data_IF_965259614569
#
_entry.id   IF_965259614569
#
_cell.length_a   1.000
_cell.length_b   1.000
_cell.length_c   1.000
_cell.angle_alpha   90.00
_cell.angle_beta   90.00
_cell.angle_gamma   90.00
#
_symmetry.space_group_name_H-M   'P 1'
#
loop_
_entity.id
_entity.type
_entity.pdbx_description
1 polymer ?
#
# COMPACT_ATOMS: atom_id res chain seq x y z
N UNK A 1 -29.62 -33.37 10.05
CA UNK A 1 -29.87 -32.58 9.33
C UNK A 1 -29.05 -31.00 9.85
N UNK A 2 -29.82 -30.43 10.95
CA UNK A 2 -29.24 -29.13 11.32
C UNK A 2 -27.46 -28.61 10.94
N UNK A 3 -27.08 -29.77 11.75
CA UNK A 3 -25.59 -29.78 11.48
C UNK A 3 -24.86 -29.51 10.40
N UNK A 4 -25.72 -30.35 9.19
CA UNK A 4 -25.20 -30.33 7.56
C UNK A 4 -25.55 -28.56 7.14
N UNK A 5 -26.67 -28.28 7.57
CA UNK A 5 -26.84 -26.60 7.23
C UNK A 5 -25.69 -26.05 7.63
N UNK A 6 -25.70 -25.79 9.05
CA UNK A 6 -24.64 -25.15 9.40
C UNK A 6 -23.28 -24.87 9.17
N UNK A 7 -22.78 -26.44 8.53
CA UNK A 7 -21.48 -26.75 7.88
C UNK A 7 -21.64 -26.18 6.47
N UNK A 8 -22.41 -25.96 5.79
CA UNK A 8 -22.87 -25.64 4.37
C UNK A 8 -22.57 -23.65 4.43
N UNK A 9 -23.54 -22.80 5.32
CA UNK A 9 -23.19 -21.86 5.79
C UNK A 9 -22.21 -21.02 5.94
N UNK A 10 -21.80 -22.12 6.96
CA UNK A 10 -19.99 -22.06 7.21
C UNK A 10 -18.87 -21.73 6.00
N UNK A 11 -18.96 -22.98 5.08
CA UNK A 11 -18.25 -23.20 3.64
C UNK A 11 -18.70 -21.81 2.99
N UNK A 12 -19.75 -21.46 3.01
CA UNK A 12 -20.39 -20.77 1.79
C UNK A 12 -19.82 -18.98 2.16
N UNK A 13 -20.05 -18.98 4.01
CA UNK A 13 -19.43 -17.85 4.41
C UNK A 13 -17.71 -17.42 4.59
N UNK A 14 -17.10 -18.40 4.13
CA UNK A 14 -15.65 -18.58 4.19
C UNK A 14 -15.34 -18.40 2.46
N UNK A 15 -15.84 -18.94 1.92
CA UNK A 15 -15.98 -18.64 0.55
C UNK A 15 -16.01 -17.15 -0.12
N UNK A 16 -17.59 -16.95 0.60
CA UNK A 16 -17.64 -14.97 0.38
C UNK A 16 -16.39 -14.14 1.06
N UNK A 17 -15.95 -14.69 2.09
CA UNK A 17 -14.96 -13.57 3.02
C UNK A 17 -13.43 -14.04 2.08
N UNK A 18 -13.11 -15.18 1.44
CA UNK A 18 -12.33 -14.89 0.72
C UNK A 18 -12.48 -14.12 -0.60
N UNK A 19 -13.20 -13.95 -1.35
CA UNK A 19 -13.73 -13.42 -2.65
C UNK A 19 -13.97 -12.02 -2.19
N UNK A 20 -14.38 -11.49 -0.82
CA UNK A 20 -14.84 -10.15 -0.58
C UNK A 20 -13.24 -9.78 0.13
N UNK A 21 -12.16 -10.02 0.57
CA UNK A 21 -11.13 -9.85 0.77
C UNK A 21 -10.40 -8.67 -0.53
N UNK A 22 -10.06 -8.90 -1.70
CA UNK A 22 -9.58 -7.71 -2.82
C UNK A 22 -10.87 -6.93 -3.29
N UNK A 23 -12.29 -7.48 -3.41
CA UNK A 23 -13.33 -7.04 -3.75
C UNK A 23 -13.77 -5.57 -3.18
N UNK A 24 -14.16 -5.84 -1.70
CA UNK A 24 -14.78 -5.17 -1.10
C UNK A 24 -14.92 -5.52 0.78
N UNK A 25 -14.72 -4.26 1.10
CA UNK A 25 -14.49 -4.09 2.36
C UNK A 25 -15.94 -4.25 2.93
N UNK A 26 -16.88 -4.09 2.44
CA UNK A 26 -18.56 -4.13 2.65
C UNK A 26 -18.71 -5.91 2.90
N UNK A 27 -18.57 -6.30 2.10
CA UNK A 27 -18.74 -8.14 2.21
C UNK A 27 -18.31 -8.67 2.52
N UNK A 28 -17.02 -7.82 3.07
CA UNK A 28 -15.83 -8.87 4.11
C UNK A 28 -16.43 -8.72 5.41
N UNK A 29 -17.46 -7.57 5.90
CA UNK A 29 -17.96 -7.21 7.35
C UNK A 29 -19.34 -8.09 7.24
N UNK A 30 -20.15 -8.35 6.15
CA UNK A 30 -20.96 -9.17 6.07
C UNK A 30 -20.42 -10.49 6.06
N UNK A 31 -19.81 -11.33 5.61
CA UNK A 31 -18.94 -12.45 5.69
C UNK A 31 -18.36 -12.84 7.03
N UNK A 32 -18.04 -11.80 7.45
CA UNK A 32 -17.88 -12.19 9.16
C UNK A 32 -19.04 -12.20 10.24
N UNK A 33 -20.02 -10.92 9.78
CA UNK A 33 -21.27 -11.18 10.46
C UNK A 33 -22.05 -12.66 10.38
N UNK A 34 -22.08 -12.96 9.05
CA UNK A 34 -22.60 -14.79 8.93
C UNK A 34 -22.11 -16.05 9.98
N UNK A 35 -20.96 -15.33 9.92
CA UNK A 35 -19.98 -16.40 10.13
C UNK A 35 -20.43 -16.36 11.58
N UNK A 36 -19.94 -15.28 12.65
CA UNK A 36 -20.39 -15.29 13.98
C UNK A 36 -21.90 -15.79 14.48
N UNK A 37 -22.58 -15.10 13.30
CA UNK A 37 -24.14 -15.60 13.54
C UNK A 37 -24.82 -17.13 13.71
N UNK A 38 -23.71 -17.54 12.54
CA UNK A 38 -23.90 -18.87 12.00
C UNK A 38 -23.21 -19.98 13.29
N UNK A 39 -21.99 -19.49 14.18
CA UNK A 39 -21.04 -19.80 15.12
C UNK A 39 -22.05 -19.95 16.13
N UNK A 40 -22.81 -18.63 17.07
CA UNK A 40 -23.77 -18.59 18.02
C UNK A 40 -24.96 -19.12 18.11
N UNK A 41 -25.99 -19.86 16.71
CA UNK A 41 -26.61 -20.77 16.16
C UNK A 41 -26.60 -21.80 16.50
N UNK A 42 -25.55 -22.95 16.00
CA UNK A 42 -24.44 -23.70 16.44
C UNK A 42 -25.10 -24.39 18.06
N UNK A 43 -25.50 -23.25 19.19
CA UNK A 43 -25.30 -23.78 20.44
C UNK A 43 -24.07 -24.70 20.96
N UNK A 44 -23.00 -25.05 20.62
CA UNK A 44 -22.62 -25.84 21.42
C UNK A 44 -21.20 -25.26 22.68
N UNK A 45 -21.29 -24.71 23.03
CA UNK A 45 -20.51 -23.81 24.12
C UNK A 45 -19.65 -24.36 24.90
N UNK A 46 -20.23 -24.85 25.06
CA UNK A 46 -19.35 -25.51 26.18
C UNK A 46 -18.30 -26.64 25.42
N UNK A 47 -18.52 -27.17 24.45
CA UNK A 47 -17.45 -27.76 23.09
C UNK A 47 -16.28 -27.15 22.93
N UNK A 48 -17.01 -25.88 22.55
CA UNK A 48 -16.27 -24.91 22.06
C UNK A 48 -15.01 -23.88 22.93
N UNK A 49 -15.78 -24.28 24.30
CA UNK A 49 -14.74 -23.41 25.54
C UNK A 49 -13.74 -24.59 25.62
N UNK A 50 -13.74 -25.81 25.39
CA UNK A 50 -13.23 -27.05 25.72
C UNK A 50 -11.83 -26.78 24.69
N UNK A 51 -11.94 -26.60 23.25
CA UNK A 51 -11.51 -26.56 22.40
C UNK A 51 -10.34 -25.55 22.39
N UNK A 52 -11.02 -24.32 23.19
CA UNK A 52 -10.29 -22.84 22.64
C UNK A 52 -9.38 -23.33 23.90
N UNK A 53 -9.87 -23.92 24.92
CA UNK A 53 -8.16 -24.42 26.32
C UNK A 53 -7.23 -24.82 25.71
N UNK A 54 -7.86 -26.04 25.17
CA UNK A 54 -6.69 -27.07 24.54
C UNK A 54 -5.73 -26.66 23.11
N UNK A 55 -6.15 -25.58 22.94
CA UNK A 55 -5.77 -24.96 21.50
C UNK A 55 -4.90 -23.71 21.33
N UNK A 56 -3.36 -23.79 21.65
CA UNK A 56 -2.36 -22.77 22.48
C UNK A 56 -2.52 -21.72 20.87
N UNK A 57 -2.98 -21.84 19.50
CA UNK A 57 -2.80 -21.14 18.89
C UNK A 57 -3.70 -20.47 18.72
N UNK A 58 -5.28 -20.68 19.26
CA UNK A 58 -6.39 -19.03 19.36
C UNK A 58 -5.79 -18.63 20.49
N UNK A 59 -5.18 -18.62 21.48
CA UNK A 59 -4.67 -18.56 23.09
C UNK A 59 -3.87 -17.49 22.65
N UNK A 60 -2.86 -17.62 21.59
CA UNK A 60 -1.98 -16.57 21.11
C UNK A 60 -2.68 -15.45 20.21
N UNK A 61 -3.73 -15.35 19.60
CA UNK A 61 -4.65 -14.69 18.81
C UNK A 61 -5.37 -13.89 19.58
N UNK A 62 -5.83 -14.49 20.88
CA UNK A 62 -6.86 -13.80 22.27
C UNK A 62 -5.44 -12.84 23.07
N UNK A 63 -4.63 -13.67 23.22
CA UNK A 63 -3.12 -12.75 24.09
C UNK A 63 -3.03 -10.97 23.02
N UNK A 64 -3.11 -11.58 21.76
CA UNK A 64 -2.56 -10.42 21.26
C UNK A 64 -4.01 -8.98 21.50
N UNK A 65 -5.21 -9.78 21.28
CA UNK A 65 -6.44 -8.92 21.54
C UNK A 65 -6.49 -8.36 22.45
N UNK A 66 -5.90 -9.26 24.14
CA UNK A 66 -6.07 -8.63 25.33
C UNK A 66 -5.10 -7.78 25.56
N UNK A 67 -4.34 -7.48 25.09
CA UNK A 67 -3.11 -7.01 25.11
C UNK A 67 -4.07 -5.36 24.71
N UNK A 68 -4.83 -4.98 23.54
CA UNK A 68 -5.09 -3.59 22.70
C UNK A 68 -6.29 -3.07 23.96
N UNK A 69 -6.74 -4.28 24.34
CA UNK A 69 -7.78 -4.03 25.47
C UNK A 69 -7.04 -3.52 26.84
N UNK A 70 -5.89 -4.09 27.50
CA UNK A 70 -5.09 -3.51 28.44
C UNK A 70 -4.91 -2.38 27.82
N UNK A 71 -3.76 -1.66 26.99
CA UNK A 71 -3.84 -0.36 26.23
C UNK A 71 -4.56 0.40 26.52
N UNK A 72 -6.34 0.50 26.72
CA UNK A 72 -7.24 1.08 26.71
C UNK A 72 -6.89 1.04 28.26
N UNK A 73 -6.86 0.76 28.94
CA UNK A 73 -6.59 1.48 30.57
C UNK A 73 -5.79 2.82 30.84
N UNK A 74 -4.77 2.67 29.65
CA UNK A 74 -3.72 3.70 30.15
C UNK A 74 -4.24 4.93 28.47
N UNK A 75 -5.22 4.34 27.59
CA UNK A 75 -5.55 5.46 26.75
C UNK A 75 -6.21 6.78 27.28
N UNK A 76 -6.21 8.05 26.76
CA UNK A 76 -6.92 9.21 26.90
C UNK A 76 -8.43 9.36 26.28
N UNK A 77 -7.75 9.00 24.78
CA UNK A 77 -9.15 8.89 23.78
C UNK A 77 -9.45 7.58 23.42
N UNK A 78 -10.67 7.73 24.42
CA UNK A 78 -11.40 6.51 24.58
C UNK A 78 -11.79 6.25 23.05
N UNK A 79 -12.75 7.40 22.09
CA UNK A 79 -13.46 7.57 21.16
C UNK A 79 -12.48 6.47 20.00
N UNK A 80 -11.21 6.96 19.85
CA UNK A 80 -10.35 6.29 19.17
C UNK A 80 -10.02 4.58 19.57
N UNK A 81 -9.52 4.68 20.38
CA UNK A 81 -9.50 3.56 21.45
C UNK A 81 -10.22 2.62 20.62
N UNK A 82 -11.43 2.60 20.69
CA UNK A 82 -13.12 2.23 20.90
C UNK A 82 -12.90 1.16 18.98
N UNK A 83 -12.54 2.35 18.30
CA UNK A 83 -12.40 2.41 16.97
C UNK A 83 -11.38 0.86 16.53
N UNK A 84 -10.63 1.46 17.31
CA UNK A 84 -9.02 0.95 17.31
C UNK A 84 -9.68 -0.93 17.03
N UNK A 85 -9.99 -0.90 18.51
CA UNK A 85 -10.84 -2.22 19.03
C UNK A 85 -11.63 -2.94 18.04
N UNK A 86 -12.58 -2.11 17.66
CA UNK A 86 -13.54 -2.80 16.21
C UNK A 86 -12.93 -3.06 14.97
N UNK A 87 -12.05 -2.78 14.96
CA UNK A 87 -11.38 -2.59 13.49
C UNK A 87 -10.29 -4.12 13.86
N UNK A 88 -9.71 -4.43 14.92
CA UNK A 88 -9.20 -5.35 15.22
C UNK A 88 -9.80 -6.80 15.52
N UNK A 89 -11.30 -6.52 15.98
CA UNK A 89 -12.15 -7.85 16.36
C UNK A 89 -12.27 -8.53 15.23
N UNK A 90 -11.70 -8.70 14.06
CA UNK A 90 -11.74 -9.94 13.33
C UNK A 90 -10.46 -10.57 13.65
N UNK A 91 -9.90 -10.11 14.28
CA UNK A 91 -8.09 -10.87 14.50
C UNK A 91 -8.35 -11.78 15.84
N UNK A 92 -9.18 -11.37 16.48
CA UNK A 92 -10.28 -12.39 17.61
C UNK A 92 -11.00 -13.37 17.29
N UNK A 93 -12.21 -12.53 16.23
CA UNK A 93 -13.43 -13.39 16.35
C UNK A 93 -12.60 -14.83 14.91
N UNK A 94 -12.04 -14.64 13.86
CA UNK A 94 -12.16 -15.30 12.92
C UNK A 94 -11.41 -16.66 13.50
N UNK A 95 -9.87 -16.40 14.11
CA UNK A 95 -9.33 -17.43 14.83
C UNK A 95 -10.19 -18.80 15.59
N UNK A 96 -10.98 -18.06 16.31
CA UNK A 96 -12.11 -18.59 17.33
C UNK A 96 -13.26 -19.24 16.49
N UNK A 97 -13.59 -18.80 15.46
CA UNK A 97 -14.20 -19.73 14.68
C UNK A 97 -14.56 -20.62 14.00
N UNK A 98 -13.11 -20.10 13.02
CA UNK A 98 -12.11 -21.61 12.48
C UNK A 98 -11.53 -22.54 13.40
N UNK A 99 -11.27 -22.05 14.71
CA UNK A 99 -10.39 -23.15 15.25
C UNK A 99 -11.22 -24.31 15.99
N UNK A 100 -12.53 -23.37 16.44
CA UNK A 100 -13.65 -24.04 17.12
C UNK A 100 -14.84 -25.11 16.15
N UNK A 101 -14.62 -24.48 14.86
CA UNK A 101 -15.90 -25.04 14.01
C UNK A 101 -14.92 -26.54 13.57
N UNK A 102 -15.49 -27.51 13.07
CA UNK A 102 -14.87 -28.66 12.28
C UNK A 102 -14.25 -28.68 10.80
N UNK A 103 -13.14 -28.90 10.49
CA UNK A 103 -12.26 -28.53 10.00
C UNK A 103 -12.79 -29.07 8.34
N UNK A 104 -12.61 -28.02 7.57
CA UNK A 104 -12.85 -28.39 6.59
C UNK A 104 -11.85 -29.33 5.73
N UNK A 105 -12.48 -29.79 4.56
CA UNK A 105 -12.09 -31.13 3.79
C UNK A 105 -11.43 -30.09 2.70
N UNK A 106 -10.00 -30.85 2.79
CA UNK A 106 -8.87 -30.53 1.49
C UNK A 106 -9.55 -29.98 0.10
N UNK A 107 -10.69 -30.66 -0.77
CA UNK A 107 -11.06 -30.54 -1.49
C UNK A 107 -12.14 -28.85 -1.68
N UNK A 108 -12.81 -28.82 -0.32
CA UNK A 108 -13.64 -28.00 0.01
C UNK A 108 -12.50 -26.32 0.31
N UNK A 109 -11.51 -27.00 0.83
CA UNK A 109 -10.24 -25.72 1.47
C UNK A 109 -9.57 -25.36 0.12
N UNK A 110 -9.29 -26.43 -0.81
CA UNK A 110 -8.88 -25.70 -2.34
C UNK A 110 -9.62 -24.80 -2.93
N UNK A 111 -10.82 -25.24 -2.77
CA UNK A 111 -12.13 -24.25 -3.81
C UNK A 111 -12.16 -22.85 -3.53
N UNK A 112 -11.87 -22.60 -2.15
CA UNK A 112 -11.50 -21.44 -0.83
C UNK A 112 -10.62 -20.56 -1.57
N UNK A 113 -9.67 -20.89 -1.24
CA UNK A 113 -8.05 -21.01 -2.24
C UNK A 113 -8.32 -20.05 -3.69
N UNK A 114 -9.22 -21.21 -4.68
CA UNK A 114 -8.62 -20.65 -6.10
C UNK A 114 -9.86 -19.70 -6.04
N UNK A 115 -11.12 -19.42 -5.34
CA UNK A 115 -12.04 -18.60 -5.04
C UNK A 115 -11.31 -16.82 -4.89
N UNK A 116 -10.42 -17.04 -3.85
CA UNK A 116 -9.64 -15.91 -3.58
C UNK A 116 -8.58 -15.50 -4.34
N UNK A 117 -8.05 -16.51 -5.62
CA UNK A 117 -7.31 -15.99 -6.28
C UNK A 117 -7.80 -15.77 -7.34
N UNK A 118 -9.10 -16.32 -8.10
CA UNK A 118 -9.79 -15.75 -8.77
C UNK A 118 -10.19 -14.36 -8.47
N UNK A 119 -10.94 -13.86 -7.73
CA UNK A 119 -10.94 -12.48 -7.09
C UNK A 119 -9.49 -11.73 -7.35
N UNK A 120 -8.52 -11.75 -6.66
CA UNK A 120 -7.54 -10.96 -6.78
C UNK A 120 -6.94 -10.43 -8.31
N UNK A 121 -7.83 -11.75 -9.27
CA UNK A 121 -7.29 -11.87 -10.51
C UNK A 121 -8.43 -10.82 -11.11
N UNK A 122 -9.57 -11.04 -11.04
CA UNK A 122 -10.88 -9.52 -11.49
C UNK A 122 -10.19 -8.60 -10.34
N UNK A 123 -9.92 -8.39 -9.25
CA UNK A 123 -9.66 -6.68 -8.50
C UNK A 123 -8.37 -6.34 -9.52
N UNK A 124 -7.17 -7.30 -9.96
CA UNK A 124 -6.67 -6.66 -10.53
C UNK A 124 -6.72 -6.11 -12.26
N UNK A 125 -7.47 -6.86 -12.70
CA UNK A 125 -8.20 -6.59 -14.14
C UNK A 125 -8.92 -5.04 -13.99
N UNK A 126 -9.62 -4.89 -12.92
CA UNK A 126 -10.19 -3.97 -12.49
C UNK A 126 -9.51 -3.09 -12.07
N UNK A 127 -7.95 -2.65 -11.67
CA UNK A 127 -7.75 -1.82 -11.06
C UNK A 127 -6.86 -1.27 -12.68
N UNK A 128 -6.55 -2.27 -13.17
CA UNK A 128 -6.06 -1.79 -14.58
C UNK A 128 -6.52 -0.99 -15.27
N UNK A 129 -7.84 -1.45 -15.87
CA UNK A 129 -8.71 -0.40 -16.51
C UNK A 129 -8.72 0.65 -15.65
N UNK A 130 -9.29 0.87 -14.58
CA UNK A 130 -9.45 2.45 -14.06
C UNK A 130 -7.86 2.98 -14.59
N UNK A 131 -6.56 2.43 -14.67
CA UNK A 131 -5.63 3.09 -14.98
C UNK A 131 -5.92 3.45 -16.66
N UNK A 132 -6.53 2.70 -17.25
CA UNK A 132 -6.26 2.78 -19.08
C UNK A 132 -7.81 3.98 -19.12
N UNK A 133 -7.97 4.36 -17.89
CA UNK A 133 -9.08 5.69 -18.11
C UNK A 133 -10.59 4.70 -18.47
N UNK A 134 -10.63 3.71 -18.21
CA UNK A 134 -12.30 2.93 -18.78
C UNK A 134 -13.21 3.34 -17.54
N UNK A 135 -13.27 3.71 -16.67
CA UNK A 135 -14.15 4.10 -15.58
C UNK A 135 -13.60 5.50 -13.95
N UNK A 136 -14.07 6.30 -13.97
CA UNK A 136 -13.68 7.24 -12.80
C UNK A 136 -12.71 8.74 -13.58
N UNK A 137 -12.70 9.29 -12.81
CA UNK A 137 -12.01 10.59 -13.23
C UNK A 137 -10.28 9.79 -13.33
N UNK A 138 -9.67 10.61 -14.61
CA UNK A 138 -8.10 10.12 -14.96
C UNK A 138 -7.25 10.05 -14.12
N UNK A 139 -6.66 9.17 -13.69
CA UNK A 139 -5.53 8.96 -12.66
C UNK A 139 -4.47 9.38 -12.47
N UNK A 140 -5.05 10.29 -11.37
CA UNK A 140 -3.68 11.15 -11.35
C UNK A 140 -2.53 10.71 -10.35
N UNK A 141 -2.57 9.24 -10.16
CA UNK A 141 -1.53 8.99 -8.82
C UNK A 141 -1.48 7.48 -9.17
N UNK A 142 -0.53 6.96 -9.51
CA UNK A 142 -0.84 5.15 -9.68
C UNK A 142 -1.44 4.66 -8.69
N UNK A 143 -0.89 5.20 -7.53
CA UNK A 143 -1.42 4.63 -5.93
C UNK A 143 -2.74 4.52 -5.73
N UNK A 144 -3.47 5.12 -6.62
CA UNK A 144 -5.19 5.40 -6.60
C UNK A 144 -5.52 4.55 -7.31
N UNK A 145 -4.97 3.54 -7.91
CA UNK A 145 -5.61 2.36 -9.22
C UNK A 145 -6.35 1.38 -8.42
N UNK A 146 -5.78 1.33 -7.55
CA UNK A 146 -6.68 0.24 -6.78
C UNK A 146 -8.40 0.85 -6.31
N UNK A 147 -9.28 0.35 -6.88
CA UNK A 147 -10.68 1.07 -6.65
C UNK A 147 -11.41 0.55 -5.32
N UNK A 148 -10.95 -0.20 -4.76
CA UNK A 148 -11.89 -0.49 -3.09
C UNK A 148 -10.82 -1.32 -2.23
N UNK A 149 -9.83 -0.53 -2.73
CA UNK A 149 -8.83 -1.30 -1.26
C UNK A 149 -7.47 -0.42 -1.43
N UNK A 150 -6.62 -0.74 -0.34
CA UNK A 150 -5.49 0.22 -0.23
C UNK A 150 -4.18 -0.27 -1.33
N UNK A 151 -3.58 0.36 -1.74
CA UNK A 151 -2.42 -0.34 -3.22
C UNK A 151 -1.79 -1.82 -2.27
N UNK A 152 -1.30 -1.17 -1.08
CA UNK A 152 -0.34 -2.24 -0.04
C UNK A 152 -1.37 -3.61 0.14
N UNK A 153 -2.26 -3.41 0.78
CA UNK A 153 -2.96 -4.61 1.13
C UNK A 153 -3.18 -5.38 -0.37
N UNK A 154 -3.44 -4.78 -1.52
CA UNK A 154 -3.83 -5.41 -2.68
C UNK A 154 -2.74 -6.05 -2.53
N UNK A 155 -1.18 -5.80 -3.06
CA UNK A 155 0.10 -6.12 -2.87
C UNK A 155 0.19 -7.27 -2.16
N UNK A 156 0.29 -7.28 -0.93
CA UNK A 156 0.11 -8.65 -0.35
C UNK A 156 -0.49 -9.85 -0.83
N UNK A 157 -2.11 -9.43 -1.00
CA UNK A 157 -2.89 -10.39 -1.39
C UNK A 157 -2.68 -11.18 -2.92
N UNK A 158 -2.23 -10.18 -3.74
CA UNK A 158 -1.33 -10.39 -5.49
C UNK A 158 -0.43 -11.57 -5.04
N UNK A 159 1.39 -10.74 -3.92
CA UNK A 159 2.24 -11.96 -3.46
C UNK A 159 1.03 -13.45 -2.96
N UNK A 160 0.57 -13.51 -2.33
CA UNK A 160 -0.18 -14.53 -1.84
C UNK A 160 -1.11 -15.63 -3.23
N UNK A 161 -1.70 -14.56 -3.56
CA UNK A 161 -2.05 -15.33 -5.35
C UNK A 161 -1.31 -15.93 -6.00
N UNK A 162 -0.05 -15.15 -5.87
CA UNK A 162 0.84 -15.59 -6.64
C UNK A 162 1.31 -16.71 -6.77
N UNK A 163 2.00 -16.93 -5.63
CA UNK A 163 2.82 -18.47 -4.95
C UNK A 163 1.61 -19.39 -5.31
N UNK A 164 0.42 -19.40 -4.52
CA UNK A 164 -0.55 -20.25 -4.53
C UNK A 164 -0.95 -20.50 -6.03
N UNK A 165 -1.23 -19.67 -6.93
CA UNK A 165 -1.10 -20.58 -8.53
C UNK A 165 -0.29 -20.92 -9.11
N UNK A 166 1.17 -20.32 -8.72
CA UNK A 166 2.25 -21.26 -9.03
C UNK A 166 2.53 -22.81 -8.26
N UNK A 167 1.99 -23.15 -7.04
CA UNK A 167 2.12 -23.99 -6.58
C UNK A 167 0.78 -24.90 -7.11
N UNK A 168 -0.59 -24.40 -7.83
CA UNK A 168 -1.50 -25.10 -8.13
C UNK A 168 -0.96 -25.49 -9.64
N UNK A 169 -0.19 -24.63 -10.48
CA UNK A 169 0.17 -24.98 -11.90
C UNK A 169 1.12 -26.60 -11.81
N UNK A 170 1.87 -26.83 -10.40
CA UNK A 170 2.45 -27.83 -10.52
C UNK A 170 1.79 -29.64 -10.29
N UNK A 171 0.45 -28.83 -9.04
CA UNK A 171 -0.16 -29.80 -8.70
C UNK A 171 -1.17 -30.42 -9.36
N UNK A 172 -2.18 -29.19 -10.45
CA UNK A 172 -2.95 -29.83 -11.11
C UNK A 172 -3.19 -30.83 -12.21
N UNK A 173 -4.30 -31.61 -12.46
CA UNK A 173 -3.86 -32.84 -13.44
C UNK A 173 -4.44 -32.58 -14.46
N UNK A 174 -5.17 -31.53 -15.04
CA UNK A 174 -5.83 -30.71 -16.25
C UNK A 174 -4.40 -29.57 -16.90
N UNK A 175 -4.37 -30.25 -18.23
CA UNK A 175 -3.32 -29.14 -19.08
C UNK A 175 -4.35 -27.77 -19.19
N UNK A 176 -5.56 -27.48 -19.13
CA UNK A 176 -6.03 -26.44 -18.71
C UNK A 176 -6.03 -25.50 -18.11
N UNK A 177 -6.42 -26.44 -16.81
CA UNK A 177 -6.30 -25.70 -15.18
C UNK A 177 -4.68 -25.10 -15.08
N UNK A 178 -3.46 -25.96 -15.68
CA UNK A 178 -2.31 -25.62 -15.98
C UNK A 178 -1.71 -24.31 -16.51
N UNK A 179 -2.36 -24.32 -17.62
CA UNK A 179 -2.05 -22.66 -18.55
C UNK A 179 -3.01 -21.82 -17.67
N UNK A 180 -4.08 -21.96 -17.34
CA UNK A 180 -4.83 -20.63 -16.87
C UNK A 180 -4.32 -19.97 -15.52
N UNK A 181 -3.73 -21.17 -14.70
CA UNK A 181 -2.85 -21.00 -13.33
C UNK A 181 -1.74 -19.92 -13.44
N UNK A 182 -1.09 -20.65 -14.50
CA UNK A 182 0.43 -20.31 -15.22
C UNK A 182 0.38 -18.77 -15.46
N UNK A 183 -0.87 -18.19 -16.68
CA UNK A 183 -0.91 -17.26 -17.16
C UNK A 183 -1.48 -15.87 -16.12
N UNK A 184 -2.27 -16.56 -15.08
CA UNK A 184 -2.75 -15.55 -14.14
C UNK A 184 -1.35 -15.13 -13.63
N UNK A 185 -0.88 -16.19 -12.84
CA UNK A 185 0.15 -15.65 -12.11
C UNK A 185 1.50 -15.15 -12.98
N UNK A 186 1.29 -14.93 -14.26
CA UNK A 186 2.40 -14.20 -14.79
C UNK A 186 1.98 -12.83 -15.27
N UNK A 187 0.27 -12.59 -15.36
CA UNK A 187 -0.48 -11.57 -15.35
C UNK A 187 -0.14 -10.83 -13.70
N UNK A 188 -0.57 -11.37 -12.84
CA UNK A 188 -0.51 -11.35 -11.22
C UNK A 188 0.93 -10.16 -11.17
N UNK A 189 1.69 -11.11 -11.30
CA UNK A 189 3.44 -10.41 -11.39
C UNK A 189 3.92 -9.22 -12.19
N UNK A 190 2.86 -9.38 -13.37
CA UNK A 190 2.73 -7.71 -14.39
C UNK A 190 2.15 -6.75 -13.32
N UNK A 191 1.12 -6.81 -12.81
CA UNK A 191 0.44 -5.96 -12.21
C UNK A 191 0.95 -5.52 -11.14
N UNK A 192 1.78 -6.40 -10.27
CA UNK A 192 2.47 -6.00 -9.24
C UNK A 192 3.68 -5.22 -9.70
N UNK A 193 4.22 -5.11 -10.24
CA UNK A 193 5.41 -3.81 -11.21
C UNK A 193 3.60 -2.55 -11.65
N UNK A 194 2.70 -2.97 -11.84
CA UNK A 194 1.68 -1.91 -12.22
C UNK A 194 1.82 -0.83 -10.92
N UNK A 195 1.45 -1.75 -9.99
CA UNK A 195 1.12 -0.90 -8.97
C UNK A 195 2.34 -0.15 -8.00
N UNK A 196 3.55 0.03 -8.66
CA UNK A 196 4.14 0.82 -8.29
C UNK A 196 4.52 0.36 -6.46
N UNK A 197 4.33 -0.66 -6.25
CA UNK A 197 4.47 -0.88 -4.47
C UNK A 197 6.00 -1.41 -3.94
N UNK A 198 6.70 -0.81 -3.67
CA UNK A 198 7.90 -1.02 -2.96
C UNK A 198 7.60 -2.38 -2.07
N UNK A 199 6.68 -1.57 -1.18
CA UNK A 199 6.24 -3.14 0.31
C UNK A 199 5.99 -4.52 -0.65
N UNK A 200 5.34 -4.26 -1.94
CA UNK A 200 4.68 -5.26 -2.57
C UNK A 200 6.13 -6.73 -2.93
N UNK A 201 6.46 -5.32 -3.71
CA UNK A 201 8.12 -6.03 -4.48
C UNK A 201 8.93 -6.68 -3.32
N UNK A 202 9.05 -6.10 -2.46
CA UNK A 202 10.26 -6.23 -1.23
C UNK A 202 10.01 -7.83 -0.94
N UNK A 203 8.33 -8.22 -0.26
CA UNK A 203 7.86 -9.24 -0.47
C UNK A 203 7.84 -10.52 -0.93
N UNK A 204 7.90 -9.75 -2.25
CA UNK A 204 7.71 -10.55 -3.36
C UNK A 204 8.81 -11.57 -3.31
N UNK A 205 10.03 -10.82 -3.32
CA UNK A 205 11.33 -11.14 -3.54
C UNK A 205 12.16 -11.84 -1.95
N UNK A 206 11.53 -11.29 -1.19
CA UNK A 206 11.71 -12.34 0.37
C UNK A 206 11.13 -13.31 0.02
N UNK A 207 10.02 -13.91 -0.65
CA UNK A 207 9.65 -14.89 -0.50
C UNK A 207 9.91 -15.69 -1.40
N UNK A 208 10.54 -14.91 -2.61
CA UNK A 208 11.32 -16.30 -3.39
C UNK A 208 12.41 -16.19 -3.08
N UNK A 209 13.12 -15.51 -2.74
CA UNK A 209 14.74 -15.77 -1.95
C UNK A 209 14.44 -16.48 -0.82
N UNK A 210 13.51 -17.21 0.14
CA UNK A 210 13.12 -17.85 1.28
C UNK A 210 12.75 -19.46 0.38
N UNK A 211 12.02 -19.31 -0.63
CA UNK A 211 11.66 -20.72 -1.58
C UNK A 211 13.16 -21.48 -1.86
N UNK A 212 13.62 -20.84 -2.31
CA UNK A 212 14.38 -20.99 -3.36
C UNK A 212 15.50 -21.44 -2.05
N UNK A 213 16.20 -20.75 -1.20
CA UNK A 213 17.44 -21.11 0.05
C UNK A 213 16.72 -22.38 0.72
N UNK A 214 15.47 -22.28 0.76
CA UNK A 214 14.61 -23.55 1.50
C UNK A 214 14.50 -25.48 0.47
N UNK A 215 14.08 -24.71 -0.75
CA UNK A 215 14.61 -25.76 -1.36
C UNK A 215 16.26 -26.19 -2.06
N UNK A 216 17.00 -25.29 -1.98
CA UNK A 216 18.36 -25.53 -2.13
C UNK A 216 18.72 -26.06 -0.94
N UNK A 217 18.23 -26.13 0.37
CA UNK A 217 18.66 -27.24 1.66
C UNK A 217 18.05 -28.28 1.28
N UNK A 218 17.07 -28.79 0.93
CA UNK A 218 16.71 -29.80 0.82
C UNK A 218 17.54 -30.41 -0.90
N UNK A 219 18.01 -29.99 -1.70
CA UNK A 219 18.47 -30.74 -2.64
C UNK A 219 19.97 -31.22 -2.27
N UNK A 220 19.44 -32.67 -2.94
CA UNK A 220 20.73 -33.71 -2.58
C UNK A 220 22.00 -33.13 -3.89
N UNK A 221 21.72 -32.43 -4.62
CA UNK A 221 22.18 -32.02 -5.96
C UNK A 221 23.10 -31.04 -5.64
N UNK A 222 24.24 -31.22 -5.45
CA UNK A 222 25.57 -30.01 -5.28
C UNK A 222 25.38 -28.74 -6.50
N UNK A 223 24.91 -28.89 -7.36
CA UNK A 223 24.93 -28.07 -8.79
C UNK A 223 23.32 -27.56 -8.81
N UNK A 224 22.54 -27.88 -8.12
CA UNK A 224 21.23 -27.29 -8.04
C UNK A 224 21.54 -26.33 -6.91
N UNK A 225 21.80 -27.05 -6.45
CA UNK A 225 22.22 -25.77 -4.43
C UNK A 225 23.04 -24.95 -5.19
N UNK A 226 24.13 -25.05 -5.49
CA UNK A 226 24.44 -23.88 -6.32
C UNK A 226 23.84 -22.80 -6.76
N UNK A 227 23.40 -23.63 -7.91
CA UNK A 227 22.83 -22.47 -9.08
C UNK A 227 21.43 -21.68 -8.56
N UNK A 228 20.70 -22.44 -7.39
CA UNK A 228 19.66 -22.04 -6.76
C UNK A 228 20.14 -20.33 -5.97
N UNK A 229 21.32 -21.24 -5.07
CA UNK A 229 21.74 -19.98 -4.24
C UNK A 229 22.46 -18.73 -4.55
N UNK A 230 23.31 -18.79 -6.17
CA UNK A 230 23.47 -17.90 -6.97
C UNK A 230 22.73 -17.11 -7.32
N UNK A 231 21.42 -17.22 -7.36
CA UNK A 231 20.68 -17.49 -8.39
C UNK A 231 19.37 -16.28 -7.09
N UNK A 232 19.56 -16.76 -6.05
CA UNK A 232 18.66 -16.05 -4.93
C UNK A 232 19.76 -14.70 -5.11
N UNK A 233 21.44 -14.83 -4.41
CA UNK A 233 22.50 -13.75 -4.74
C UNK A 233 21.96 -12.51 -5.90
N UNK A 234 21.83 -13.45 -6.94
CA UNK A 234 22.07 -12.02 -7.99
C UNK A 234 20.38 -11.46 -8.30
N UNK A 235 19.23 -12.42 -7.65
CA UNK A 235 18.15 -11.73 -7.15
C UNK A 235 18.38 -10.38 -6.27
N UNK A 236 19.01 -10.55 -5.09
CA UNK A 236 19.17 -9.54 -3.95
C UNK A 236 20.27 -8.18 -4.76
N UNK A 237 21.27 -8.81 -5.81
CA UNK A 237 22.11 -7.73 -6.39
C UNK A 237 21.13 -6.87 -7.01
N UNK A 238 20.12 -7.35 -8.12
CA UNK A 238 19.53 -6.37 -8.96
C UNK A 238 18.67 -5.89 -8.12
N UNK A 239 18.23 -6.25 -7.71
CA UNK A 239 17.45 -5.13 -6.45
C UNK A 239 17.45 -4.21 -5.69
N UNK A 240 18.67 -4.28 -5.28
CA UNK A 240 19.45 -3.09 -4.69
C UNK A 240 19.92 -2.51 -5.70
N UNK A 241 20.96 -2.67 -6.42
CA UNK A 241 21.21 -1.78 -7.68
C UNK A 241 19.79 -1.04 -8.57
N UNK A 242 18.67 -1.86 -8.72
CA UNK A 242 17.39 -1.29 -8.82
C UNK A 242 17.01 -0.06 -8.15
N UNK A 243 17.49 -0.23 -6.46
CA UNK A 243 17.11 0.68 -5.28
C UNK A 243 18.14 2.01 -5.91
N UNK A 244 19.40 1.56 -5.55
CA UNK A 244 20.67 2.43 -5.92
C UNK A 244 20.43 3.35 -6.95
N UNK A 245 20.13 3.02 -8.09
CA UNK A 245 19.57 3.76 -9.49
C UNK A 245 18.92 4.77 -9.22
N UNK A 246 17.56 4.52 -8.76
CA UNK A 246 16.45 5.17 -8.23
C UNK A 246 17.12 6.22 -7.30
N UNK A 247 17.40 5.62 -6.03
CA UNK A 247 17.95 6.82 -5.20
C UNK A 247 18.91 7.38 -5.40
N UNK A 248 19.88 7.45 -6.16
CA UNK A 248 20.97 7.95 -6.38
C UNK A 248 20.40 9.48 -7.23
N UNK A 249 19.28 9.29 -7.87
CA UNK A 249 18.41 9.79 -9.14
C UNK A 249 17.33 10.91 -8.28
N UNK A 250 17.23 10.65 -6.57
CA UNK A 250 16.44 11.43 -5.92
C UNK A 250 17.10 12.22 -5.35
N UNK A 251 17.97 11.41 -5.00
CA UNK A 251 19.08 12.04 -3.75
C UNK A 251 20.26 12.93 -4.46
N UNK A 252 20.39 13.29 -5.59
CA UNK A 252 21.15 14.05 -6.25
C UNK A 252 20.93 15.62 -6.04
N UNK A 253 21.31 16.04 -4.25
CA UNK A 253 20.84 17.32 -4.32
C UNK A 253 22.30 17.85 -4.82
N UNK A 254 21.21 18.79 -5.70
CA UNK A 254 22.18 20.32 -5.87
C UNK A 254 23.06 20.84 -5.09
N UNK A 255 24.50 20.85 -4.69
CA UNK A 255 25.07 21.72 -3.96
C UNK A 255 25.16 22.77 -3.74
N UNK A 256 23.94 23.20 -2.99
CA UNK A 256 23.80 24.62 -2.51
C UNK A 256 24.80 25.18 -1.48
N UNK A 257 25.40 25.86 -1.72
CA UNK A 257 26.45 26.32 -0.91
C UNK A 257 25.50 27.52 0.59
N UNK A 258 25.49 26.29 1.59
CA UNK A 258 24.57 26.52 2.29
C UNK A 258 25.65 27.68 3.42
N UNK A 259 27.07 27.76 3.18
CA UNK A 259 27.69 28.64 3.91
C UNK A 259 27.38 30.18 3.25
N UNK A 260 27.26 30.20 2.11
CA UNK A 260 26.91 31.64 1.28
C UNK A 260 25.43 32.13 0.79
N UNK A 261 24.35 31.75 1.19
CA UNK A 261 23.39 32.28 0.96
C UNK A 261 23.03 33.65 0.93
N UNK A 262 22.28 33.72 -0.76
CA UNK A 262 21.87 35.51 -0.35
C UNK A 262 20.84 35.87 0.25
N UNK A 263 21.08 37.16 1.05
CA UNK A 263 20.14 37.64 2.16
C UNK A 263 19.08 38.23 1.94
N UNK A 264 18.97 38.49 0.37
CA UNK A 264 18.13 39.81 -0.19
C UNK A 264 17.92 39.42 -1.54
N UNK A 265 16.49 39.55 -1.55
CA UNK A 265 15.43 39.43 -3.33
C UNK A 265 16.34 40.46 -4.25
N UNK A 266 15.75 40.26 -5.29
CA UNK A 266 16.71 41.28 -6.55
C UNK A 266 15.71 42.66 -5.90
N UNK A 267 14.02 42.63 -5.84
CA UNK A 267 13.73 44.00 -5.25
C UNK A 267 14.12 43.90 -3.75
N UNK A 268 15.17 43.55 -2.95
CA UNK A 268 16.10 44.07 -2.07
C UNK A 268 15.21 43.30 -0.72
N UNK A 269 14.03 42.62 -0.91
CA UNK A 269 13.46 41.88 0.25
C UNK A 269 14.12 40.71 1.01
N UNK A 270 14.02 40.15 2.02
CA UNK A 270 14.71 39.51 3.25
C UNK A 270 13.95 38.43 3.07
N UNK A 271 15.35 37.42 2.55
CA UNK A 271 14.87 35.88 2.39
C UNK A 271 15.07 35.21 3.65
N UNK A 272 13.46 34.30 3.72
CA UNK A 272 13.94 33.34 5.12
C UNK A 272 14.45 32.18 4.35
N UNK A 273 15.04 31.50 5.31
CA UNK A 273 16.22 30.45 5.09
C UNK A 273 16.12 29.34 6.03
N UNK A 274 15.44 28.39 6.18
CA UNK A 274 15.30 27.38 7.49
C UNK A 274 16.64 26.36 6.87
N UNK A 275 17.67 26.81 7.35
CA UNK A 275 18.76 25.37 7.25
C UNK A 275 18.57 24.04 8.09
N UNK A 276 17.70 24.08 9.30
CA UNK A 276 17.65 22.87 9.77
C UNK A 276 16.78 21.96 9.20
N UNK A 277 16.19 22.63 8.35
CA UNK A 277 15.01 21.10 7.83
C UNK A 277 15.58 20.63 6.25
N UNK A 278 14.90 19.64 6.54
CA UNK A 278 16.06 18.62 5.37
C UNK A 278 14.99 17.66 4.30
N UNK A 279 13.84 18.95 4.19
CA UNK A 279 12.89 18.73 3.39
C UNK A 279 13.16 19.05 1.92
N UNK A 280 13.39 18.21 1.03
CA UNK A 280 13.91 18.39 -0.52
C UNK A 280 12.68 17.94 -1.71
N UNK A 281 12.68 18.98 -2.66
CA UNK A 281 11.73 18.66 -3.86
C UNK A 281 12.81 18.25 -5.09
N UNK A 282 12.81 17.21 -5.72
CA UNK A 282 13.67 16.94 -6.79
C UNK A 282 15.35 17.62 -6.35
N UNK A 283 15.94 17.30 -5.34
CA UNK A 283 16.71 17.60 -5.38
C UNK A 283 17.33 18.99 -4.46
N UNK A 284 16.42 19.77 -4.75
CA UNK A 284 16.45 21.09 -4.15
C UNK A 284 15.87 21.47 -2.61
N UNK A 285 16.48 22.22 -1.48
CA UNK A 285 15.72 22.28 -0.47
C UNK A 285 14.57 23.09 -0.32
N UNK A 286 13.93 22.99 -0.12
CA UNK A 286 12.28 23.47 0.15
C UNK A 286 11.85 24.58 0.90
N UNK A 287 13.17 24.93 1.76
CA UNK A 287 13.09 26.15 2.88
C UNK A 287 13.93 26.93 2.67
N UNK A 288 14.70 27.16 1.61
CA UNK A 288 15.62 28.10 1.24
C UNK A 288 14.92 29.40 0.20
N UNK A 289 15.10 30.29 0.44
CA UNK A 289 14.92 31.05 -0.49
C UNK A 289 13.67 31.91 -0.42
N UNK A 290 13.12 31.92 0.56
CA UNK A 290 11.55 32.25 0.30
C UNK A 290 11.36 33.56 1.15
N UNK A 291 10.73 34.04 -0.18
CA UNK A 291 10.02 35.62 0.12
C UNK A 291 8.38 35.50 0.10
N UNK A 292 7.95 35.23 1.17
CA UNK A 292 6.22 35.20 1.21
C UNK A 292 5.70 36.85 1.06
N UNK A 293 6.09 37.45 0.98
CA UNK A 293 5.67 39.03 0.70
C UNK A 293 5.59 38.84 -1.06
N UNK A 294 6.65 38.97 -1.37
CA UNK A 294 6.62 38.85 -2.95
C UNK A 294 6.28 37.49 -3.45
N UNK A 295 5.76 36.33 -3.35
CA UNK A 295 5.24 35.00 -3.31
C UNK A 295 3.78 35.37 -3.60
N UNK A 296 3.28 36.32 -2.33
CA UNK A 296 1.27 36.72 -2.07
C UNK A 296 1.13 37.20 -3.21
N UNK A 297 2.32 39.03 -3.31
CA UNK A 297 1.69 39.42 -4.31
C UNK A 297 1.93 39.28 -5.74
N UNK A 298 2.91 38.26 -5.83
CA UNK A 298 3.24 37.98 -7.54
C UNK A 298 2.34 36.54 -7.73
N UNK A 299 1.62 35.95 -6.91
CA UNK A 299 0.78 34.77 -7.20
C UNK A 299 -0.61 35.00 -7.01
N UNK A 300 -1.15 36.14 -6.27
CA UNK A 300 -2.14 36.80 -6.73
C UNK A 300 -2.26 37.79 -7.89
N UNK A 301 -1.48 38.40 -8.60
CA UNK A 301 -1.70 38.56 -9.85
C UNK A 301 -1.28 38.09 -11.05
N UNK A 302 -1.26 36.65 -10.59
CA UNK A 302 -1.03 35.58 -12.29
C UNK A 302 -2.08 34.59 -11.72
N UNK A 303 -2.93 34.36 -10.39
CA UNK A 303 -3.53 33.08 -10.54
C UNK A 303 -4.97 33.48 -9.71
N UNK A 304 -6.15 32.77 -10.21
CA UNK A 304 -7.81 33.31 -9.62
C UNK A 304 -7.75 32.31 -8.32
N UNK A 305 -6.63 32.12 -8.01
CA UNK A 305 -6.66 31.21 -6.21
C UNK A 305 -5.65 32.11 -5.31
N UNK A 306 -6.53 32.15 -4.37
CA UNK A 306 -6.00 33.47 -3.72
C UNK A 306 -4.81 32.61 -2.27
N UNK A 307 -3.25 33.17 -2.24
CA UNK A 307 -2.09 32.89 -2.19
C UNK A 307 -2.28 31.44 -0.28
N UNK A 308 -3.26 32.44 0.77
CA UNK A 308 -3.60 32.22 1.79
C UNK A 308 -4.30 30.93 1.87
N UNK A 309 -5.09 30.95 0.73
CA UNK A 309 -5.97 29.81 0.41
C UNK A 309 -6.07 28.55 -0.07
N UNK A 310 -6.98 27.60 -0.18
CA UNK A 310 -7.31 26.17 -0.75
C UNK A 310 -6.69 26.21 -2.24
N UNK A 311 -5.57 25.29 -2.31
CA UNK A 311 -5.73 24.75 -3.74
C UNK A 311 -7.14 23.80 -4.42
N UNK A 312 -7.37 23.11 -5.19
CA UNK A 312 -8.17 22.37 -5.43
C UNK A 312 -8.54 21.47 -4.79
N UNK A 313 -7.56 21.02 -4.28
CA UNK A 313 -7.17 19.34 -3.08
C UNK A 313 -7.55 19.64 -1.93
N UNK A 314 -7.85 20.92 -1.55
CA UNK A 314 -8.54 21.32 -0.36
C UNK A 314 -6.94 21.67 0.82
N UNK A 315 -5.64 21.80 0.19
CA UNK A 315 -4.37 21.74 0.79
C UNK A 315 -3.88 23.00 0.79
N UNK A 316 -3.32 23.34 1.61
CA UNK A 316 -3.12 25.25 1.60
C UNK A 316 -1.93 25.26 0.40
N UNK A 317 -2.28 26.92 -0.16
CA UNK A 317 -1.72 26.83 -1.37
C UNK A 317 -1.00 26.78 -1.83
N UNK A 318 -0.04 28.25 -0.47
CA UNK A 318 1.01 28.62 0.06
C UNK A 318 2.25 27.64 -0.21
N UNK A 319 2.33 26.26 0.43
CA UNK A 319 2.66 24.97 0.72
C UNK A 319 3.01 24.45 -1.35
N UNK A 320 1.85 24.66 -1.87
CA UNK A 320 2.10 23.37 -2.46
C UNK A 320 2.82 24.64 -3.69
N UNK A 321 2.77 25.84 -3.64
CA UNK A 321 3.38 26.54 -4.24
C UNK A 321 5.11 26.59 -4.37
N UNK A 322 5.38 26.82 -2.93
CA UNK A 322 6.43 26.97 -2.36
C UNK A 322 6.91 25.25 -2.66
N UNK A 323 6.27 24.44 -2.51
CA UNK A 323 7.14 22.96 -3.29
C UNK A 323 7.39 23.03 -4.86
N UNK A 324 6.34 23.65 -5.16
CA UNK A 324 6.20 23.29 -7.11
C UNK A 324 7.51 24.21 -7.44
N UNK A 325 7.82 25.27 -6.46
CA UNK A 325 9.39 25.90 -7.16
C UNK A 325 10.29 25.82 -6.64
N UNK A 326 10.39 24.75 -5.77
CA UNK A 326 10.84 24.06 -5.12
C UNK A 326 11.68 23.32 -6.08
N UNK A 327 10.23 22.22 -6.94
CA UNK A 327 10.79 20.97 -7.40
C UNK A 327 11.25 21.20 -9.02
N UNK A 328 11.18 22.69 -9.56
CA UNK A 328 11.79 23.47 -10.92
C UNK A 328 13.18 24.51 -10.45
N UNK A 329 13.61 24.30 -9.17
CA UNK A 329 15.01 24.54 -8.91
C UNK A 329 14.99 26.47 -8.83
N UNK A 330 13.64 26.36 -8.59
CA UNK A 330 13.70 28.10 -8.85
C UNK A 330 13.20 28.81 -6.72
N UNK A 331 14.24 30.05 -7.28
CA UNK A 331 13.81 30.65 -5.51
C UNK A 331 12.50 30.90 -5.83
N UNK A 332 11.83 31.16 -4.14
CA UNK A 332 10.22 31.71 -4.12
C UNK A 332 10.49 32.70 -3.61
N UNK A 333 10.47 33.65 -5.08
CA UNK A 333 10.20 34.92 -4.88
C UNK A 333 9.71 35.40 -6.06
N UNK A 334 9.28 37.23 -5.96
CA UNK A 334 8.48 37.61 -7.57
C UNK A 334 9.19 36.74 -8.67
N UNK A 335 10.33 37.20 -8.85
CA UNK A 335 11.25 35.92 -9.92
C UNK A 335 10.63 34.99 -10.23
N UNK A 336 10.97 33.88 -9.11
CA UNK A 336 10.37 32.72 -9.52
C UNK A 336 9.00 32.31 -9.70
N UNK A 337 8.24 33.19 -9.74
CA UNK A 337 7.20 33.29 -10.03
C UNK A 337 6.82 33.43 -11.49
N UNK A 338 7.45 34.54 -11.95
CA UNK A 338 7.61 35.06 -13.16
C UNK A 338 7.83 34.28 -13.99
N UNK A 339 8.60 32.93 -13.95
CA UNK A 339 9.17 32.20 -14.80
C UNK A 339 8.49 31.09 -14.86
N UNK A 340 7.31 30.99 -14.28
CA UNK A 340 5.92 30.25 -14.53
C UNK A 340 5.40 30.28 -15.84
N UNK A 341 5.63 28.89 -16.34
CA UNK A 341 4.24 28.59 -17.42
C UNK A 341 2.93 28.74 -17.29
N UNK A 342 1.75 29.02 -17.67
CA UNK A 342 0.50 28.96 -17.28
C UNK A 342 -0.20 27.63 -17.31
N UNK A 343 0.91 26.46 -17.78
CA UNK A 343 0.29 24.97 -17.27
C UNK A 343 0.69 24.80 -15.94
N UNK A 344 1.88 25.44 -15.33
CA UNK A 344 2.51 25.31 -13.99
C UNK A 344 1.34 26.12 -13.32
N UNK A 345 0.87 27.45 -13.49
CA UNK A 345 -0.09 28.24 -12.44
C UNK A 345 -1.29 27.08 -12.29
N UNK A 346 -1.81 26.20 -13.35
CA UNK A 346 -2.81 25.36 -13.67
C UNK A 346 -2.10 24.02 -12.61
N UNK A 347 -1.60 23.47 -12.74
CA UNK A 347 -0.44 22.64 -11.77
C UNK A 347 -0.80 22.79 -10.59
N UNK A 348 -0.26 24.06 -9.88
CA UNK A 348 -0.03 24.41 -8.88
C UNK A 348 -1.86 24.07 -8.86
N UNK A 349 -2.64 25.07 -9.13
CA UNK A 349 -4.02 25.13 -8.39
C UNK A 349 -5.08 24.24 -8.88
N UNK A 350 -4.41 22.89 -9.29
CA UNK A 350 -5.14 21.73 -9.04
C UNK A 350 -4.62 21.39 -7.77
N UNK A 351 -3.21 21.15 -7.08
CA UNK A 351 -2.67 20.95 -6.10
C UNK A 351 -1.55 19.93 -6.42
N UNK A 352 -0.80 20.47 -7.61
CA UNK A 352 0.28 19.39 -7.69
C UNK A 352 1.62 20.39 -7.20
N UNK A 353 2.19 19.80 -5.73
CA UNK A 353 3.48 20.17 -5.06
C UNK A 353 4.54 20.34 -6.53
N UNK A 354 4.92 19.48 -7.46
CA UNK A 354 6.10 18.63 -7.72
C UNK A 354 5.76 18.81 -9.69
N UNK A 355 6.99 19.10 -10.42
CA UNK A 355 6.66 19.21 -12.03
C UNK A 355 7.05 17.57 -11.96
N UNK A 356 5.90 16.70 -12.91
CA UNK A 356 5.63 15.97 -13.30
C UNK A 356 6.51 15.58 -14.56
N UNK A 357 8.20 15.29 -14.43
CA UNK A 357 8.90 14.70 -15.18
C UNK A 357 9.01 12.84 -15.80
N UNK A 358 8.52 13.10 -16.94
CA UNK A 358 8.29 11.59 -17.65
C UNK A 358 9.32 11.03 -17.30
N UNK A 359 9.74 10.25 -16.00
CA UNK A 359 11.02 9.88 -15.77
C UNK A 359 11.35 9.24 -14.18
N UNK A 360 10.47 10.21 -13.24
CA UNK A 360 10.77 10.32 -11.97
C UNK A 360 9.62 9.61 -11.39
N UNK A 361 8.29 9.11 -12.05
CA UNK A 361 7.74 8.48 -11.81
C UNK A 361 7.53 7.36 -10.75
N UNK A 362 8.48 6.89 -9.94
CA UNK A 362 8.48 5.75 -9.63
C UNK A 362 8.59 5.95 -7.67
N UNK A 363 8.23 7.23 -7.66
CA UNK A 363 8.74 6.86 -5.95
C UNK A 363 7.88 8.38 -5.48
N UNK A 364 6.84 9.14 -6.20
CA UNK A 364 6.07 10.41 -5.74
C UNK A 364 5.27 9.51 -4.28
N UNK A 365 5.23 10.65 -3.63
CA UNK A 365 4.87 10.80 -2.52
C UNK A 365 5.36 9.92 -0.91
N UNK A 366 6.52 10.09 -0.22
CA UNK A 366 6.74 9.64 1.57
C UNK A 366 6.12 11.36 1.74
N UNK A 367 4.85 11.80 2.29
CA UNK A 367 4.25 12.45 2.82
C UNK A 367 4.65 12.31 4.06
N UNK A 368 5.27 13.52 4.35
CA UNK A 368 5.21 13.59 5.97
C UNK A 368 4.53 14.20 6.19
N UNK A 369 3.42 13.74 6.91
CA UNK A 369 2.60 14.30 7.35
C UNK A 369 2.75 14.44 8.91
N UNK A 370 3.50 15.33 9.25
CA UNK A 370 3.80 16.18 10.55
C UNK A 370 2.55 17.14 10.64
N UNK A 371 1.28 16.34 10.90
CA UNK A 371 0.16 16.58 11.77
C UNK A 371 0.92 17.16 12.90
N UNK A 372 1.24 18.62 12.91
CA UNK A 372 1.78 19.05 14.45
C UNK A 372 0.32 19.16 15.04
N UNK A 373 0.17 18.11 16.18
CA UNK A 373 -0.50 18.77 16.86
C UNK A 373 -0.49 20.01 17.59
#
# INVERSE_FOLDING_TARGET
MLKNYHQHIYFFSLLLLAVSLPLSPFLLSVSQFILVINCLLERNFNEKWKIIRHRKSIFAFLLIYLIHIAGMFYSQDFRYGFHDLQIKLPLLILPVIIGTTKPVDYSRFLKILMCFCAAVVISSFISTGKLFGFWGPPVMDVRDISFMISHIRLALMVNMAVFILIWYTFSANSAVLKILSGSASVWLIIFLVILKSLTGVLIFLLLVITLLIWKAIQGNNFMLKWFLSIGAILIVLLGMAYITNNIAHFFYVEKTDIQHLEKYTAKGNPYFHNIHSKDFENGNYTWLYICEPELEESWNNRSRLNFKGTDLKGQELRYTLIRYLTSKGLRKDAAGITSLSDEDIANIEKGWPIIYTPGNSAFIHVSTSCSGK
#
